data_IF_217956213196
#
_entry.id   IF_217956213196
#
_cell.length_a   1.000
_cell.length_b   1.000
_cell.length_c   1.000
_cell.angle_alpha   90.00
_cell.angle_beta   90.00
_cell.angle_gamma   90.00
#
_symmetry.space_group_name_H-M   'P 1'
#
loop_
_entity.id
_entity.type
_entity.pdbx_description
1 polymer ?
#
# COMPACT_ATOMS: atom_id res chain seq x y z
N UNK A 1 -20.33 -18.05 -3.75
CA UNK A 1 -19.34 -17.29 -4.48
C UNK A 1 -18.16 -17.15 -3.58
N UNK A 2 -17.33 -17.37 -4.42
CA UNK A 2 -15.44 -16.74 -3.79
C UNK A 2 -15.55 -15.35 -3.51
N UNK A 3 -15.61 -15.46 -2.31
CA UNK A 3 -15.39 -13.73 -2.12
C UNK A 3 -14.03 -13.08 -2.60
N UNK A 4 -14.46 -12.05 -3.56
CA UNK A 4 -13.34 -11.52 -4.43
C UNK A 4 -12.44 -10.97 -3.24
N UNK A 5 -10.90 -11.22 -3.46
CA UNK A 5 -9.96 -10.69 -2.88
C UNK A 5 -9.69 -8.86 -3.11
N UNK A 6 -9.91 -8.07 -2.49
CA UNK A 6 -9.15 -6.81 -2.84
C UNK A 6 -7.87 -6.30 -2.10
N UNK A 7 -7.21 -5.98 -2.77
CA UNK A 7 -6.06 -4.43 -2.02
C UNK A 7 -6.46 -3.70 -2.51
N UNK A 8 -6.57 -2.55 -1.52
CA UNK A 8 -6.22 -1.15 -1.91
C UNK A 8 -4.83 -0.29 -1.87
N UNK A 9 -4.36 0.54 -2.98
CA UNK A 9 -3.41 0.90 -2.58
C UNK A 9 -3.69 2.78 -2.26
N UNK A 10 -2.90 3.82 -1.66
CA UNK A 10 -2.79 5.10 -1.38
C UNK A 10 -1.15 5.51 -1.57
N UNK A 11 -1.56 7.01 -1.97
CA UNK A 11 -0.07 7.33 -2.52
C UNK A 11 -0.48 8.79 -1.25
N UNK A 12 0.18 9.00 -0.46
CA UNK A 12 0.14 10.68 0.37
C UNK A 12 0.65 11.88 -0.37
N UNK A 13 1.42 11.53 -1.58
CA UNK A 13 1.90 13.04 -2.65
C UNK A 13 2.01 14.55 -1.72
N UNK A 14 1.19 15.45 -2.36
CA UNK A 14 0.88 16.91 -1.59
C UNK A 14 0.09 16.73 -0.51
N UNK A 15 -0.81 15.96 -0.47
CA UNK A 15 -1.80 16.02 0.43
C UNK A 15 -1.33 15.89 1.65
N UNK A 16 -2.40 16.47 2.67
CA UNK A 16 -2.14 17.05 4.37
C UNK A 16 -2.47 15.59 4.90
N UNK A 17 -2.15 15.30 6.49
CA UNK A 17 -2.38 14.56 6.87
C UNK A 17 -3.81 13.50 7.12
N UNK A 18 -4.50 14.88 7.25
CA UNK A 18 -6.15 14.90 7.67
C UNK A 18 -6.51 14.17 6.41
N UNK A 19 -6.23 14.71 5.08
CA UNK A 19 -7.01 14.74 3.58
C UNK A 19 -6.78 13.26 3.26
N UNK A 20 -5.49 12.56 4.19
CA UNK A 20 -4.74 11.07 3.67
C UNK A 20 -5.99 10.33 4.73
N UNK A 21 -5.51 10.61 5.71
CA UNK A 21 -6.49 9.49 6.56
C UNK A 21 -8.01 9.97 6.39
N UNK A 22 -8.84 11.07 5.95
CA UNK A 22 -9.94 10.78 5.58
C UNK A 22 -10.13 9.60 4.61
N UNK A 23 -9.15 9.92 3.08
CA UNK A 23 -9.37 8.93 2.15
C UNK A 23 -9.23 6.89 2.81
N UNK A 24 -8.84 7.11 3.35
CA UNK A 24 -8.04 5.74 4.73
C UNK A 24 -9.95 5.60 4.76
N UNK A 25 -10.26 6.60 5.95
CA UNK A 25 -11.64 6.42 6.79
C UNK A 25 -12.80 5.86 5.67
N UNK A 26 -12.64 6.71 5.11
CA UNK A 26 -13.75 6.82 3.86
C UNK A 26 -14.30 5.67 3.13
N UNK A 27 -12.88 5.00 3.00
CA UNK A 27 -12.66 3.52 2.05
C UNK A 27 -12.98 2.65 3.76
N UNK A 28 -13.35 2.72 4.71
CA UNK A 28 -12.80 1.59 6.09
C UNK A 28 -11.61 0.92 5.86
N UNK A 29 -10.94 1.04 5.51
CA UNK A 29 -9.08 0.94 5.61
C UNK A 29 -8.50 0.42 7.25
N UNK A 30 -8.23 -0.33 7.13
CA UNK A 30 -7.79 -0.89 8.83
C UNK A 30 -6.32 -1.51 8.98
N UNK A 31 -5.44 -1.34 7.70
CA UNK A 31 -4.35 -1.83 7.98
C UNK A 31 -3.61 -1.15 6.21
N UNK A 32 -2.84 0.24 6.78
CA UNK A 32 -1.80 0.63 6.19
C UNK A 32 -0.41 -0.21 6.09
N UNK A 33 -0.25 -1.01 4.81
CA UNK A 33 1.19 -1.23 4.48
C UNK A 33 2.48 -0.32 3.99
N UNK A 34 3.02 -0.22 4.47
CA UNK A 34 3.95 1.29 4.13
C UNK A 34 5.15 0.21 3.01
N UNK A 35 5.32 0.40 1.79
CA UNK A 35 5.95 -0.85 0.66
C UNK A 35 6.97 -0.10 0.70
N UNK A 36 7.55 1.60 1.28
CA UNK A 36 9.22 1.94 1.07
C UNK A 36 10.24 0.85 1.54
N UNK A 37 11.59 1.08 1.14
CA UNK A 37 12.12 0.36 1.54
C UNK A 37 12.88 1.41 2.92
N UNK A 38 12.68 2.41 2.70
CA UNK A 38 13.31 3.88 3.85
C UNK A 38 11.96 4.09 4.03
N UNK A 39 10.84 4.09 5.18
CA UNK A 39 9.85 4.90 5.27
C UNK A 39 10.12 6.54 6.33
N UNK A 40 10.94 7.09 5.36
CA UNK A 40 11.49 8.35 6.04
C UNK A 40 10.92 9.30 4.49
N UNK A 41 10.65 10.30 5.13
CA UNK A 41 10.09 11.17 4.46
C UNK A 41 10.08 12.67 4.75
N UNK A 42 10.55 13.58 4.03
CA UNK A 42 10.62 14.96 3.81
C UNK A 42 9.40 16.17 4.85
N UNK A 43 8.26 15.10 4.69
CA UNK A 43 7.15 15.26 5.44
C UNK A 43 6.97 14.24 6.98
N UNK A 44 7.31 15.33 7.86
CA UNK A 44 8.02 14.78 9.26
C UNK A 44 6.11 13.90 9.51
N UNK A 45 5.05 14.13 9.04
CA UNK A 45 4.18 13.50 9.97
C UNK A 45 3.43 12.04 9.01
N UNK A 46 4.12 12.17 7.55
CA UNK A 46 4.27 10.37 6.74
C UNK A 46 5.56 9.95 7.19
N UNK A 47 6.56 10.15 7.98
CA UNK A 47 7.92 9.20 8.80
C UNK A 47 7.21 8.23 9.25
N UNK A 48 7.52 7.05 9.52
CA UNK A 48 7.13 5.67 10.13
C UNK A 48 6.73 5.95 11.28
N UNK A 49 7.55 6.77 12.60
CA UNK A 49 7.80 6.68 13.80
C UNK A 49 6.09 7.46 13.84
N UNK A 50 5.71 8.62 13.07
CA UNK A 50 4.60 9.43 13.32
C UNK A 50 3.72 8.53 12.98
N UNK A 51 3.57 7.67 11.95
CA UNK A 51 2.80 7.03 11.36
C UNK A 51 2.05 5.56 12.34
N UNK A 52 2.70 5.16 13.26
CA UNK A 52 3.02 4.16 14.20
C UNK A 52 1.81 4.34 14.90
N UNK A 53 1.91 5.78 15.67
CA UNK A 53 1.23 6.38 16.73
C UNK A 53 -0.30 6.88 15.93
N UNK A 54 -0.58 8.36 14.63
CA UNK A 54 -1.00 8.48 14.47
C UNK A 54 -2.28 7.66 13.67
N UNK A 55 -2.01 6.70 13.47
CA UNK A 55 -3.04 5.99 12.28
C UNK A 55 -3.69 4.82 13.35
N UNK A 56 -3.18 4.30 14.44
CA UNK A 56 -3.63 3.85 15.73
C UNK A 56 -4.62 4.21 16.57
N UNK A 57 -4.64 5.48 16.68
CA UNK A 57 -5.22 6.68 17.15
C UNK A 57 -6.22 6.64 16.57
N UNK A 58 -7.04 6.40 15.27
CA UNK A 58 -8.21 6.89 14.32
C UNK A 58 -8.24 4.09 14.07
N UNK A 59 -7.84 3.99 14.76
CA UNK A 59 -8.07 2.17 14.28
C UNK A 59 -7.34 1.39 13.39
N UNK A 60 -6.31 2.52 12.65
CA UNK A 60 -5.51 2.11 11.63
C UNK A 60 -4.39 1.36 12.04
N UNK A 61 -3.79 -0.11 11.62
CA UNK A 61 -2.82 -0.57 11.83
C UNK A 61 -2.03 -0.33 10.69
N UNK A 62 -0.71 0.14 11.50
CA UNK A 62 0.47 0.46 10.15
C UNK A 62 1.81 -0.68 10.63
N UNK A 63 1.96 -0.97 9.21
CA UNK A 63 3.01 -2.43 9.18
C UNK A 63 3.88 -1.70 7.64
N UNK A 64 5.22 -2.05 8.02
CA UNK A 64 6.27 -1.86 7.18
C UNK A 64 7.02 -2.87 6.57
N UNK A 65 6.88 -3.00 5.12
CA UNK A 65 7.10 -4.31 4.43
C UNK A 65 8.59 -3.62 3.39
N UNK A 66 9.79 -3.69 4.03
CA UNK A 66 10.69 -3.13 3.45
C UNK A 66 11.16 -3.71 1.83
N UNK A 67 11.10 -5.19 2.17
CA UNK A 67 11.36 -6.00 1.07
C UNK A 67 10.52 -5.73 0.01
N UNK A 68 9.80 -4.77 -0.62
CA UNK A 68 8.47 -4.63 -1.77
C UNK A 68 9.18 -3.31 -2.45
N UNK A 69 10.04 -2.32 -1.38
CA UNK A 69 10.65 -0.78 -1.68
C UNK A 69 12.00 -0.95 -3.08
N UNK A 70 12.75 -2.19 -3.18
CA UNK A 70 13.75 -2.14 -4.14
C UNK A 70 14.18 -0.49 -3.82
N UNK A 71 14.60 0.36 -3.38
CA UNK A 71 15.46 1.40 -3.12
C UNK A 71 16.72 0.84 -3.85
N UNK A 72 17.64 1.67 -4.39
CA UNK A 72 19.23 1.56 -5.07
C UNK A 72 19.41 0.59 -5.74
N UNK A 73 18.36 -0.30 -6.47
CA UNK A 73 18.34 -1.21 -7.18
C UNK A 73 18.16 -0.25 -8.41
N UNK A 74 18.98 -0.88 -9.42
CA UNK A 74 19.40 -0.41 -11.18
C UNK A 74 17.61 -0.52 -12.01
N UNK A 75 16.96 -1.59 -11.89
CA UNK A 75 15.29 -1.39 -12.37
C UNK A 75 14.68 -2.16 -11.33
N UNK A 76 13.62 -1.62 -11.11
CA UNK A 76 12.60 -2.48 -9.98
C UNK A 76 12.04 -3.95 -10.50
N UNK A 77 12.29 -4.22 -11.84
CA UNK A 77 11.19 -4.75 -12.80
C UNK A 77 12.37 -5.90 -12.41
N UNK A 78 13.76 -5.81 -12.30
CA UNK A 78 15.13 -7.07 -12.17
C UNK A 78 14.79 -7.29 -10.28
N UNK A 79 14.60 -6.06 -9.73
CA UNK A 79 14.29 -6.89 -7.96
C UNK A 79 13.33 -7.29 -8.17
N UNK A 80 12.67 -7.15 -8.81
CA UNK A 80 10.89 -8.58 -8.74
C UNK A 80 11.36 -9.72 -8.52
N UNK A 81 12.30 -10.15 -9.14
CA UNK A 81 12.56 -11.44 -9.33
C UNK A 81 13.96 -11.54 -8.13
N UNK A 82 14.03 -11.17 -7.50
CA UNK A 82 15.05 -11.27 -6.60
C UNK A 82 14.49 -11.77 -5.09
N UNK A 83 15.01 -12.44 -3.87
CA UNK A 83 14.81 -14.00 -3.60
C UNK A 83 14.26 -12.92 -2.38
N UNK A 84 14.38 -11.36 -1.96
CA UNK A 84 14.04 -10.63 -0.77
C UNK A 84 12.35 -10.03 -1.27
N UNK A 85 12.06 -9.51 -3.24
CA UNK A 85 10.69 -9.87 -3.26
C UNK A 85 9.68 -10.52 -3.51
N UNK A 86 10.51 -11.54 -3.55
CA UNK A 86 9.41 -12.87 -3.57
C UNK A 86 9.06 -13.22 -2.38
N UNK A 87 9.87 -13.03 -1.63
CA UNK A 87 9.55 -13.10 0.30
C UNK A 87 8.27 -12.44 0.82
N UNK A 88 8.98 -10.95 0.56
CA UNK A 88 7.96 -9.46 0.93
C UNK A 88 6.75 -9.52 0.04
N UNK A 89 6.64 -10.24 -1.20
CA UNK A 89 5.23 -10.57 -2.07
C UNK A 89 4.63 -11.91 -2.15
N UNK A 90 5.12 -12.80 -1.18
CA UNK A 90 4.32 -13.60 -0.64
C UNK A 90 3.92 -13.67 1.18
N UNK A 91 4.68 -13.20 1.89
CA UNK A 91 4.06 -12.44 2.78
C UNK A 91 2.69 -11.77 2.58
N UNK A 92 2.68 -10.78 1.47
CA UNK A 92 1.94 -9.64 1.21
C UNK A 92 0.44 -10.52 0.71
N UNK A 93 0.41 -11.09 0.06
CA UNK A 93 -0.01 -12.26 -0.50
C UNK A 93 -0.93 -13.03 0.64
N UNK A 94 -0.38 -13.71 1.19
CA UNK A 94 -1.03 -14.35 2.31
C UNK A 94 -1.52 -13.37 3.82
N UNK A 95 -1.25 -12.10 3.91
CA UNK A 95 -1.22 -11.23 5.05
C UNK A 95 -3.56 -10.66 3.86
N UNK A 96 -3.20 -10.16 2.76
CA UNK A 96 -4.14 -10.42 1.95
C UNK A 96 -5.33 -11.31 2.17
N UNK A 97 -5.20 -12.21 1.81
CA UNK A 97 -5.98 -13.50 2.16
C UNK A 97 -6.59 -13.26 3.66
N UNK A 98 -5.65 -13.35 4.17
CA UNK A 98 -6.19 -13.61 5.88
C UNK A 98 -6.84 -13.04 6.43
N UNK A 99 -6.41 -11.49 5.85
CA UNK A 99 -7.19 -10.23 6.40
C UNK A 99 -8.84 -10.66 5.60
N UNK A 100 -9.07 -10.87 4.40
CA UNK A 100 -10.06 -10.50 3.31
C UNK A 100 -11.32 -12.02 4.29
N UNK A 101 -10.64 -12.64 4.81
CA UNK A 101 -11.85 -13.63 5.69
C UNK A 101 -12.20 -13.13 6.75
N UNK A 102 -11.64 -12.03 7.47
CA UNK A 102 -11.79 -11.04 8.20
C UNK A 102 -12.76 -9.73 7.85
N UNK A 103 -12.97 -9.74 6.37
CA UNK A 103 -13.67 -8.26 5.95
C UNK A 103 -12.55 -7.11 6.47
N UNK A 104 -11.76 -7.23 6.69
CA UNK A 104 -10.21 -6.31 6.92
C UNK A 104 -9.51 -5.61 5.61
N UNK A 105 -9.55 -4.34 6.07
CA UNK A 105 -9.14 -4.17 4.69
C UNK A 105 -8.00 -2.96 4.37
N UNK A 106 -7.20 -3.83 3.53
CA UNK A 106 -5.49 -3.57 3.31
C UNK A 106 -5.46 -2.19 2.38
N UNK A 107 -4.40 -1.65 2.70
CA UNK A 107 -4.33 -0.02 1.51
C UNK A 107 -2.21 -0.29 1.48
N UNK A 108 -2.00 -0.44 0.58
CA UNK A 108 -0.38 -0.43 0.22
C UNK A 108 -0.18 1.14 -0.11
N UNK A 109 0.37 1.67 0.65
CA UNK A 109 0.85 2.83 0.93
C UNK A 109 2.46 3.41 0.41
N UNK A 110 2.81 4.36 -0.55
CA UNK A 110 3.57 4.80 -0.83
C UNK A 110 3.49 6.52 -1.07
N UNK A 111 4.82 6.97 -1.80
CA UNK A 111 4.99 8.64 -1.62
C UNK A 111 4.18 9.31 -2.80
N UNK A 112 4.30 8.62 -3.90
CA UNK A 112 3.79 9.17 -5.07
C UNK A 112 2.11 8.94 -4.77
N UNK A 113 1.63 10.21 -5.35
CA UNK A 113 0.08 10.51 -5.39
C UNK A 113 -0.29 9.09 -6.25
N UNK A 114 0.44 9.29 -7.69
CA UNK A 114 -0.28 8.75 -8.70
C UNK A 114 0.67 7.47 -9.02
N UNK A 115 -0.15 6.24 -9.24
CA UNK A 115 1.02 4.59 -8.89
C UNK A 115 1.36 4.61 -10.54
N UNK A 116 1.37 5.22 -11.83
CA UNK A 116 1.45 5.26 -12.75
C UNK A 116 2.93 5.27 -12.79
N UNK A 117 3.63 6.06 -12.23
CA UNK A 117 4.90 6.72 -12.17
C UNK A 117 5.29 6.15 -10.51
N UNK A 118 5.19 4.79 -9.95
CA UNK A 118 5.72 4.53 -8.96
C UNK A 118 5.81 2.97 -9.00
N UNK A 119 6.65 2.66 -8.40
CA UNK A 119 6.68 0.87 -7.73
C UNK A 119 5.76 0.08 -7.35
N UNK A 120 4.96 0.76 -6.60
CA UNK A 120 4.06 0.77 -6.32
C UNK A 120 2.73 -0.08 -7.82
N UNK A 121 2.62 0.88 -8.66
CA UNK A 121 1.67 0.09 -9.78
C UNK A 121 2.37 -1.45 -10.11
N UNK A 122 3.76 -1.96 -10.48
CA UNK A 122 4.43 -3.22 -9.84
C UNK A 122 3.86 -4.27 -9.55
N UNK A 123 4.08 -3.69 -8.24
CA UNK A 123 2.94 -4.48 -7.00
C UNK A 123 1.41 -4.82 -7.40
N UNK A 124 0.80 -3.74 -7.52
CA UNK A 124 -0.65 -3.83 -8.06
C UNK A 124 -0.49 -4.53 -9.12
N UNK A 125 0.19 -4.77 -10.16
CA UNK A 125 0.04 -5.47 -11.16
C UNK A 125 0.38 -6.94 -11.39
N UNK A 126 1.23 -7.47 -10.04
CA UNK A 126 1.40 -8.56 -9.57
C UNK A 126 0.78 -9.22 -9.02
N UNK A 127 -0.15 -8.43 -7.81
CA UNK A 127 -0.99 -8.67 -7.03
C UNK A 127 -2.41 -9.22 -8.18
N UNK A 128 -2.91 -7.90 -9.03
CA UNK A 128 -3.96 -8.77 -9.93
C UNK A 128 -4.15 -9.95 -11.03
N UNK A 129 -2.09 -10.38 -11.51
CA UNK A 129 -2.40 -11.37 -11.97
C UNK A 129 -2.39 -12.52 -10.84
N UNK A 130 -2.12 -12.40 -9.63
CA UNK A 130 -2.51 -13.51 -8.70
C UNK A 130 -4.36 -13.63 -8.39
N UNK A 131 -4.59 -13.28 -8.93
CA UNK A 131 -6.68 -13.47 -9.38
C UNK A 131 -6.70 -11.40 -8.07
N UNK A 132 -5.96 -11.12 -7.62
CA UNK A 132 -6.70 -10.25 -5.97
C UNK A 132 -7.16 -8.42 -6.96
N UNK A 133 -8.33 -8.17 -6.63
CA UNK A 133 -8.59 -6.73 -7.22
C UNK A 133 -7.85 -5.72 -6.75
N UNK A 134 -7.15 -4.76 -7.83
CA UNK A 134 -6.60 -3.46 -6.98
C UNK A 134 -7.58 -2.46 -7.02
N UNK A 135 -8.05 -1.86 -5.76
CA UNK A 135 -8.42 -0.36 -5.93
C UNK A 135 -8.02 1.05 -5.50
N UNK A 136 -7.25 1.73 -6.25
CA UNK A 136 -6.16 2.87 -6.40
C UNK A 136 -7.08 4.37 -5.25
N UNK A 137 -6.67 4.49 -4.51
CA UNK A 137 -7.01 5.47 -3.56
C UNK A 137 -6.50 7.04 -4.24
N UNK A 138 -7.03 7.59 -5.30
CA UNK A 138 -6.28 8.90 -5.83
C UNK A 138 -6.82 10.56 -5.35
N UNK A 139 -8.03 10.35 -5.45
CA UNK A 139 -8.72 11.65 -4.93
C UNK A 139 -9.81 11.46 -4.26
N UNK A 140 -10.61 12.21 -3.59
CA UNK A 140 -11.69 11.85 -2.52
C UNK A 140 -12.57 11.58 -3.51
N UNK A 141 -13.30 10.98 -3.16
CA UNK A 141 -14.65 10.27 -4.10
C UNK A 141 -14.13 9.48 -5.37
N UNK A 142 -13.11 8.91 -5.46
CA UNK A 142 -12.40 8.52 -6.87
C UNK A 142 -11.51 6.85 -6.28
N UNK A 143 -12.44 6.01 -6.51
CA UNK A 143 -11.93 4.78 -6.49
C UNK A 143 -11.67 4.34 -7.80
N UNK A 144 -9.91 4.04 -8.58
CA UNK A 144 -10.16 3.97 -10.03
C UNK A 144 -9.36 4.92 -10.56
N UNK A 145 -7.84 5.08 -11.52
CA UNK A 145 -7.41 5.25 -12.72
C UNK A 145 -7.78 3.93 -13.00
N UNK A 146 -7.97 3.69 -14.38
CA UNK A 146 -7.44 2.32 -15.07
C UNK A 146 -6.11 2.32 -15.35
N UNK A 147 -5.57 1.61 -15.57
CA UNK A 147 -3.69 1.65 -16.20
C UNK A 147 -3.63 2.53 -17.22
#
# INVERSE_FOLDING_TARGET
MEKQRICYTIGYGNSIFNEFLNRLLDNSIKIVVDVHSYPQSQRPEFNAENLKVKLPENEIVYCHYPLLGGMGKRSYIEYMESADFRKGFADLLYQINRKADNDTKIALMCAEKNPRNCHRRHIAEKLEKEGIKVIHLTDPGQASLPF
#
